data_IF_443688220517
#
_entry.id   IF_443688220517
#
_cell.length_a   1.000
_cell.length_b   1.000
_cell.length_c   1.000
_cell.angle_alpha   90.00
_cell.angle_beta   90.00
_cell.angle_gamma   90.00
#
_symmetry.space_group_name_H-M   'P 1'
#
loop_
_entity.id
_entity.type
_entity.pdbx_description
1 polymer ?
#
# COMPACT_ATOMS: atom_id res chain seq x y z
N UNK A 1 -16.52 -34.11 22.91
CA UNK A 1 -15.23 -34.17 22.24
C UNK A 1 -15.49 -32.66 21.23
N UNK A 2 -15.45 -31.70 21.87
CA UNK A 2 -15.27 -30.59 20.55
C UNK A 2 -14.38 -30.46 19.14
N UNK A 3 -13.92 -31.77 19.24
CA UNK A 3 -12.96 -31.93 17.87
C UNK A 3 -14.10 -31.59 16.66
N UNK A 4 -14.80 -32.18 16.21
CA UNK A 4 -15.59 -32.31 15.34
C UNK A 4 -16.42 -31.09 14.99
N UNK A 5 -16.86 -30.18 15.34
CA UNK A 5 -17.00 -28.89 15.33
C UNK A 5 -16.33 -27.52 15.00
N UNK A 6 -15.34 -27.74 15.37
CA UNK A 6 -14.20 -27.33 14.92
C UNK A 6 -13.46 -27.44 13.96
N UNK A 7 -13.36 -28.74 13.60
CA UNK A 7 -12.44 -28.97 12.11
C UNK A 7 -13.42 -28.91 10.92
N UNK A 8 -14.89 -28.65 11.16
CA UNK A 8 -16.05 -28.32 10.38
C UNK A 8 -15.60 -26.65 10.24
N UNK A 9 -15.64 -25.82 11.17
CA UNK A 9 -15.34 -24.62 11.19
C UNK A 9 -14.19 -23.95 9.96
N UNK A 10 -12.99 -25.24 10.21
CA UNK A 10 -11.69 -24.91 9.91
C UNK A 10 -11.95 -25.07 8.20
N UNK A 11 -12.45 -25.96 7.79
CA UNK A 11 -13.00 -26.50 6.54
C UNK A 11 -13.76 -25.86 6.08
N UNK A 12 -14.45 -25.10 6.33
CA UNK A 12 -15.51 -23.93 6.15
C UNK A 12 -14.84 -22.24 5.84
N UNK A 13 -14.10 -21.99 6.34
CA UNK A 13 -12.99 -20.93 6.58
C UNK A 13 -11.96 -21.17 5.35
N UNK A 14 -11.23 -22.04 5.54
CA UNK A 14 -10.16 -22.48 4.74
C UNK A 14 -10.58 -22.06 2.60
N UNK A 15 -12.18 -22.56 2.47
CA UNK A 15 -12.54 -22.36 1.71
C UNK A 15 -12.77 -20.88 0.75
N UNK A 16 -12.25 -19.79 1.96
CA UNK A 16 -12.06 -18.73 1.68
C UNK A 16 -11.05 -18.16 1.96
N UNK A 17 -9.81 -19.28 1.96
CA UNK A 17 -8.56 -19.07 1.93
C UNK A 17 -7.84 -18.65 3.27
N UNK A 18 -9.13 -18.51 4.41
CA UNK A 18 -9.39 -17.96 5.52
C UNK A 18 -8.43 -18.84 6.90
N UNK A 19 -7.02 -18.75 7.29
CA UNK A 19 -6.61 -19.70 7.94
C UNK A 19 -7.14 -19.56 9.57
N UNK A 20 -7.95 -20.44 10.15
CA UNK A 20 -8.14 -20.32 11.70
C UNK A 20 -7.53 -20.65 12.26
N UNK A 21 -6.27 -21.28 12.14
CA UNK A 21 -5.27 -21.08 13.32
C UNK A 21 -4.52 -20.21 13.43
N UNK A 22 -4.48 -19.21 12.43
CA UNK A 22 -3.70 -18.16 12.28
C UNK A 22 -4.55 -16.72 13.28
N UNK A 23 -5.40 -16.93 13.13
CA UNK A 23 -6.72 -15.97 13.56
C UNK A 23 -7.39 -16.72 15.19
N UNK A 24 -6.93 -16.62 15.61
CA UNK A 24 -7.90 -16.68 16.77
C UNK A 24 -9.10 -16.27 17.43
N UNK A 25 -9.60 -15.25 16.66
CA UNK A 25 -11.02 -14.50 16.40
C UNK A 25 -11.82 -15.26 15.34
N UNK A 26 -12.95 -15.56 15.89
CA UNK A 26 -14.37 -16.16 15.13
C UNK A 26 -14.63 -14.89 14.57
N UNK A 27 -14.46 -13.99 14.90
CA UNK A 27 -15.18 -12.97 14.33
C UNK A 27 -13.90 -11.70 13.09
N UNK A 28 -12.85 -12.47 13.50
CA UNK A 28 -11.74 -11.80 12.63
C UNK A 28 -11.86 -12.29 11.33
N UNK A 29 -12.28 -13.91 11.41
CA UNK A 29 -12.61 -14.88 10.68
C UNK A 29 -13.53 -14.42 9.54
N UNK A 30 -14.60 -13.99 10.20
CA UNK A 30 -16.13 -13.64 9.26
C UNK A 30 -15.77 -12.58 8.50
N UNK A 31 -15.26 -11.41 9.39
CA UNK A 31 -14.55 -10.60 8.68
C UNK A 31 -13.69 -10.86 7.48
N UNK A 32 -12.47 -11.47 7.85
CA UNK A 32 -11.62 -12.29 6.48
C UNK A 32 -12.48 -12.68 5.04
N UNK A 33 -13.59 -13.13 5.71
CA UNK A 33 -14.55 -13.70 4.39
C UNK A 33 -15.39 -13.02 3.81
N UNK A 34 -15.92 -11.71 4.83
CA UNK A 34 -16.41 -11.05 3.85
C UNK A 34 -15.40 -10.01 2.92
N UNK A 35 -14.28 -9.84 3.56
CA UNK A 35 -13.02 -9.30 2.89
C UNK A 35 -13.20 -10.33 1.39
N UNK A 36 -12.86 -11.60 1.04
CA UNK A 36 -12.68 -12.47 -0.13
C UNK A 36 -13.54 -12.12 -0.97
N UNK A 37 -14.79 -11.76 -0.37
CA UNK A 37 -15.56 -11.87 -1.60
C UNK A 37 -15.48 -10.44 -2.12
N UNK A 38 -15.34 -9.51 -1.54
CA UNK A 38 -15.22 -7.97 -1.76
C UNK A 38 -14.24 -7.83 -3.03
N UNK A 39 -12.96 -8.71 -2.37
CA UNK A 39 -11.99 -8.80 -3.33
C UNK A 39 -11.77 -9.41 -3.87
N UNK A 40 -12.85 -10.27 -4.44
CA UNK A 40 -12.62 -11.34 -5.59
C UNK A 40 -12.55 -10.78 -6.93
N UNK A 41 -12.97 -9.50 -7.32
CA UNK A 41 -11.78 -9.11 -8.41
C UNK A 41 -10.99 -8.63 -8.70
N UNK A 42 -10.37 -8.33 -7.24
CA UNK A 42 -8.81 -7.65 -7.13
C UNK A 42 -7.97 -8.55 -8.17
N UNK A 43 -7.25 -7.65 -9.08
CA UNK A 43 -6.26 -7.61 -9.98
C UNK A 43 -5.09 -6.58 -9.96
N UNK A 44 -3.84 -7.22 -9.53
CA UNK A 44 -2.82 -6.21 -9.21
C UNK A 44 -2.10 -5.95 -10.52
N UNK A 45 -2.70 -6.50 -12.10
CA UNK A 45 -2.37 -6.27 -12.80
C UNK A 45 -3.41 -4.75 -14.05
N UNK A 46 -4.74 -4.78 -13.45
CA UNK A 46 -5.22 -3.87 -13.83
C UNK A 46 -5.30 -2.30 -13.21
N UNK A 47 -5.74 -1.52 -14.11
CA UNK A 47 -5.45 0.16 -13.70
C UNK A 47 -7.08 0.30 -12.97
N UNK A 48 -6.50 0.76 -11.77
CA UNK A 48 -7.88 1.63 -10.79
C UNK A 48 -7.66 2.93 -11.19
N UNK A 49 -7.34 3.96 -11.79
CA UNK A 49 -7.28 5.05 -12.12
C UNK A 49 -8.58 5.97 -11.83
N UNK A 50 -9.68 5.51 -12.27
CA UNK A 50 -11.04 6.11 -12.88
C UNK A 50 -11.67 6.90 -11.52
N UNK A 51 -10.53 7.34 -10.56
CA UNK A 51 -11.49 7.36 -9.34
C UNK A 51 -10.82 8.92 -8.43
N UNK A 52 -9.07 8.95 -9.25
CA UNK A 52 -8.45 10.00 -8.68
C UNK A 52 -8.25 11.28 -9.91
N UNK A 53 -8.78 10.58 -10.86
CA UNK A 53 -9.49 11.96 -12.06
C UNK A 53 -10.75 12.78 -12.09
N UNK A 54 -11.12 13.50 -12.81
CA UNK A 54 -12.57 13.40 -12.84
C UNK A 54 -12.31 12.91 -14.93
N UNK A 55 -13.66 12.30 -15.06
CA UNK A 55 -13.70 11.51 -16.14
C UNK A 55 -12.79 11.53 -17.49
N UNK A 56 -12.76 13.37 -17.09
CA UNK A 56 -12.00 13.81 -18.39
C UNK A 56 -10.61 14.42 -18.71
N UNK A 57 -10.24 13.78 -17.42
CA UNK A 57 -8.69 13.59 -17.53
C UNK A 57 -7.87 12.94 -17.97
N UNK A 58 -8.31 11.06 -18.15
CA UNK A 58 -7.97 10.23 -18.65
C UNK A 58 -8.32 9.56 -20.21
N UNK A 59 -9.06 11.03 -20.89
CA UNK A 59 -9.04 11.19 -22.10
C UNK A 59 -7.56 11.19 -23.01
N UNK A 60 -7.67 10.23 -23.92
CA UNK A 60 -6.50 10.14 -24.81
C UNK A 60 -5.96 11.97 -25.27
N UNK A 61 -6.78 12.85 -24.71
CA UNK A 61 -6.25 13.83 -25.28
C UNK A 61 -5.60 14.77 -24.16
N UNK A 62 -5.76 14.26 -22.84
CA UNK A 62 -5.07 14.51 -21.92
C UNK A 62 -3.73 13.61 -21.73
N UNK A 63 -3.34 13.26 -22.62
CA UNK A 63 -1.56 12.10 -22.43
C UNK A 63 -0.35 13.25 -22.47
N UNK A 64 0.58 12.89 -21.69
CA UNK A 64 1.24 13.42 -21.20
C UNK A 64 2.16 13.03 -22.36
N UNK A 65 2.65 14.17 -23.17
CA UNK A 65 3.93 14.48 -24.05
C UNK A 65 4.95 14.71 -23.79
N UNK A 66 5.38 14.19 -23.93
CA UNK A 66 7.33 14.22 -23.51
C UNK A 66 7.93 15.11 -24.15
N UNK A 67 8.39 16.68 -23.74
CA UNK A 67 8.76 17.81 -24.49
C UNK A 67 10.82 17.40 -24.23
N UNK A 68 11.54 17.93 -24.57
CA UNK A 68 12.71 17.90 -24.96
C UNK A 68 13.37 18.92 -23.76
N UNK A 69 13.03 19.95 -23.41
CA UNK A 69 12.97 20.83 -22.29
C UNK A 69 12.88 20.30 -21.00
N UNK A 70 12.00 19.51 -20.75
CA UNK A 70 11.58 18.91 -19.59
C UNK A 70 12.32 17.61 -19.53
N UNK A 71 12.45 17.10 -20.57
CA UNK A 71 13.45 15.52 -20.63
C UNK A 71 14.81 15.99 -20.27
N UNK A 72 15.36 17.42 -21.31
CA UNK A 72 16.43 17.88 -20.24
C UNK A 72 16.84 17.87 -18.73
N UNK A 73 15.57 18.75 -18.23
CA UNK A 73 15.62 19.04 -16.73
C UNK A 73 15.93 17.25 -16.12
N UNK A 74 15.05 16.36 -16.66
CA UNK A 74 14.96 15.56 -15.75
C UNK A 74 16.15 14.36 -15.76
N UNK A 75 16.88 14.66 -17.11
CA UNK A 75 18.11 14.22 -17.19
C UNK A 75 19.06 14.41 -16.29
N UNK A 76 19.16 16.22 -15.87
CA UNK A 76 20.02 16.48 -15.13
C UNK A 76 19.44 15.94 -13.60
N UNK A 77 18.49 16.15 -13.38
CA UNK A 77 17.98 15.79 -11.60
C UNK A 77 18.26 14.42 -11.45
N UNK A 78 18.21 13.29 -12.12
CA UNK A 78 19.06 11.79 -12.36
C UNK A 78 20.16 11.26 -11.56
N UNK A 79 20.87 12.48 -13.32
CA UNK A 79 22.35 12.66 -12.52
C UNK A 79 23.01 12.96 -11.83
N UNK A 80 22.26 14.30 -10.81
CA UNK A 80 22.63 14.41 -9.95
C UNK A 80 22.42 13.79 -8.42
N UNK A 81 21.00 13.19 -8.81
CA UNK A 81 20.63 12.41 -7.94
C UNK A 81 22.00 11.35 -7.45
N UNK A 82 22.41 10.68 -8.71
CA UNK A 82 23.02 9.48 -8.51
C UNK A 82 24.16 9.82 -8.73
N UNK A 83 25.07 11.23 -8.68
CA UNK A 83 26.21 11.95 -8.38
C UNK A 83 26.12 11.85 -6.65
N UNK A 84 24.85 12.17 -6.06
CA UNK A 84 24.79 12.43 -4.85
C UNK A 84 24.98 10.85 -3.75
N UNK A 85 24.34 10.34 -4.52
CA UNK A 85 24.70 8.98 -4.06
C UNK A 85 25.89 8.28 -4.62
N UNK A 86 27.09 8.19 -4.89
CA UNK A 86 28.29 8.04 -5.71
C UNK A 86 27.97 6.73 -6.32
N UNK A 87 26.91 6.48 -7.04
CA UNK A 87 26.68 4.77 -8.26
C UNK A 87 27.66 5.63 -9.60
N UNK A 88 27.69 4.44 -10.00
CA UNK A 88 28.36 4.46 -11.49
C UNK A 88 27.81 5.09 -12.37
N UNK A 89 27.71 6.11 -13.21
CA UNK A 89 27.28 6.98 -13.92
C UNK A 89 27.79 6.44 -15.33
N UNK A 90 28.30 5.76 -15.57
CA UNK A 90 28.95 5.60 -16.68
C UNK A 90 28.13 5.17 -18.36
N UNK A 91 27.23 4.66 -18.12
CA UNK A 91 25.82 4.27 -18.58
C UNK A 91 24.63 4.92 -18.63
N UNK A 92 24.73 6.01 -17.64
CA UNK A 92 23.19 6.78 -17.12
C UNK A 92 22.75 7.34 -18.39
N UNK A 93 21.42 7.35 -18.29
CA UNK A 93 20.50 8.20 -19.16
C UNK A 93 21.00 9.50 -19.87
N UNK A 94 20.91 9.81 -20.81
CA UNK A 94 21.13 11.16 -21.02
C UNK A 94 20.13 11.89 -22.21
N UNK A 95 20.40 12.55 -22.56
CA UNK A 95 19.71 13.96 -23.21
C UNK A 95 19.75 13.15 -24.64
N UNK A 96 20.13 12.21 -25.18
CA UNK A 96 19.87 11.66 -27.01
C UNK A 96 19.00 10.20 -26.52
N UNK A 97 18.96 10.28 -25.04
CA UNK A 97 17.74 9.20 -25.19
C UNK A 97 16.25 9.47 -25.01
N UNK A 98 15.79 11.26 -25.16
CA UNK A 98 14.88 11.56 -26.12
C UNK A 98 13.71 11.08 -26.38
N UNK A 99 13.97 10.20 -27.61
CA UNK A 99 12.82 9.69 -28.80
C UNK A 99 12.51 8.10 -27.76
N UNK A 100 13.57 7.49 -27.53
CA UNK A 100 13.05 6.45 -26.35
C UNK A 100 12.21 6.70 -25.54
N UNK A 101 12.64 7.56 -24.25
CA UNK A 101 11.89 7.70 -23.28
C UNK A 101 10.33 8.36 -23.37
N UNK A 102 10.33 9.16 -24.81
CA UNK A 102 9.02 9.86 -25.51
C UNK A 102 8.50 8.43 -25.67
N UNK A 103 8.61 7.66 -26.36
CA UNK A 103 7.83 6.54 -26.58
C UNK A 103 7.64 5.93 -25.64
N UNK A 104 8.07 5.77 -24.62
CA UNK A 104 7.98 4.79 -23.51
C UNK A 104 6.90 5.24 -22.58
N UNK A 105 6.75 6.25 -22.76
CA UNK A 105 5.63 7.20 -21.90
C UNK A 105 4.54 6.98 -22.48
N UNK A 106 4.40 7.05 -23.88
CA UNK A 106 3.29 7.34 -24.66
C UNK A 106 2.17 5.60 -24.60
N UNK A 107 3.62 4.70 -24.93
CA UNK A 107 2.72 3.39 -24.74
C UNK A 107 2.71 2.50 -23.81
N UNK A 108 3.50 2.80 -22.59
CA UNK A 108 3.93 1.94 -21.24
C UNK A 108 2.80 2.43 -20.35
N UNK A 109 2.79 2.26 -19.33
CA UNK A 109 1.77 2.97 -17.94
C UNK A 109 2.80 2.93 -17.02
N UNK A 110 2.54 3.47 -15.86
CA UNK A 110 3.07 2.95 -14.72
C UNK A 110 2.98 1.77 -14.13
N UNK A 111 4.28 0.80 -14.03
CA UNK A 111 4.21 -0.11 -13.53
C UNK A 111 3.97 -0.74 -12.21
N UNK A 112 4.02 0.53 -11.41
CA UNK A 112 3.48 -0.14 -9.76
C UNK A 112 1.66 -0.20 -10.06
N UNK A 113 1.04 0.94 -10.77
CA UNK A 113 -0.28 1.22 -10.42
C UNK A 113 -1.26 1.15 -12.11
N UNK A 114 -0.40 0.95 -12.81
CA UNK A 114 -1.00 0.99 -14.03
C UNK A 114 -1.89 1.82 -14.79
N UNK A 115 -1.66 3.10 -14.56
CA UNK A 115 -2.31 4.39 -14.41
C UNK A 115 -1.44 5.06 -16.02
N UNK A 116 -2.08 5.16 -17.30
CA UNK A 116 -1.72 6.01 -18.22
C UNK A 116 -1.04 7.51 -17.47
N UNK A 117 0.10 7.79 -18.12
CA UNK A 117 0.31 9.16 -17.83
C UNK A 117 -0.59 10.69 -18.12
N UNK A 118 -0.35 11.36 -17.52
CA UNK A 118 -1.22 12.65 -17.99
C UNK A 118 -0.36 13.67 -17.68
N UNK A 119 -1.13 15.13 -17.65
CA UNK A 119 -0.04 16.53 -17.14
C UNK A 119 -0.68 16.91 -15.69
N UNK A 120 -1.47 15.98 -14.80
CA UNK A 120 -1.45 15.49 -13.56
C UNK A 120 -0.61 14.76 -12.84
N UNK A 121 -0.66 13.69 -13.37
CA UNK A 121 -0.30 12.01 -13.05
C UNK A 121 1.45 11.86 -14.24
N UNK A 122 2.06 13.29 -13.82
CA UNK A 122 3.20 13.02 -14.68
C UNK A 122 3.93 11.69 -14.32
N UNK A 123 4.95 11.20 -15.40
CA UNK A 123 5.76 10.28 -15.47
C UNK A 123 6.97 10.73 -15.06
N UNK A 124 7.78 9.60 -13.78
CA UNK A 124 8.96 9.47 -13.36
C UNK A 124 9.80 8.08 -13.65
N UNK A 125 11.21 8.05 -13.63
CA UNK A 125 11.87 6.37 -13.74
C UNK A 125 11.75 6.31 -12.46
N UNK A 126 11.72 5.22 -11.99
CA UNK A 126 12.12 4.48 -11.15
C UNK A 126 12.99 3.28 -11.35
N UNK A 127 13.89 3.02 -10.29
CA UNK A 127 15.16 2.38 -10.58
C UNK A 127 14.80 0.83 -9.93
N UNK A 128 14.63 -0.11 -10.54
CA UNK A 128 14.48 -1.57 -10.65
C UNK A 128 15.97 -1.96 -9.24
N UNK A 129 16.97 -1.39 -9.48
CA UNK A 129 17.36 -1.77 -8.53
C UNK A 129 18.16 -0.34 -7.69
N UNK A 130 17.80 0.05 -6.55
CA UNK A 130 18.30 1.30 -6.11
C UNK A 130 19.91 1.70 -5.40
N UNK A 131 20.93 0.37 -5.80
CA UNK A 131 21.89 0.58 -5.90
C UNK A 131 22.49 1.23 -7.11
N UNK A 132 21.81 0.46 -8.46
CA UNK A 132 22.22 1.34 -9.50
C UNK A 132 21.69 2.49 -10.07
N UNK A 133 22.39 3.04 -10.79
CA UNK A 133 22.35 4.29 -11.66
C UNK A 133 20.77 4.08 -12.53
N UNK A 134 20.16 5.38 -13.15
CA UNK A 134 19.64 5.22 -14.03
C UNK A 134 19.41 4.98 -15.66
N UNK A 135 20.27 3.69 -15.14
CA UNK A 135 20.41 2.92 -16.89
C UNK A 135 19.14 2.82 -17.68
N UNK A 136 18.96 2.58 -19.20
CA UNK A 136 17.92 2.25 -19.50
C UNK A 136 17.42 1.03 -19.08
N UNK A 137 17.96 0.42 -19.21
CA UNK A 137 18.09 -1.25 -18.39
C UNK A 137 17.19 -1.53 -16.98
N UNK A 138 18.01 -0.08 -16.11
CA UNK A 138 17.97 -0.24 -14.58
C UNK A 138 16.11 0.53 -14.57
N UNK A 139 15.50 0.96 -14.92
CA UNK A 139 14.68 1.92 -14.79
C UNK A 139 13.42 1.55 -15.71
N UNK A 140 12.42 1.99 -14.82
CA UNK A 140 10.89 1.75 -14.97
C UNK A 140 9.75 3.09 -15.42
N UNK A 141 8.65 2.65 -16.12
CA UNK A 141 8.15 3.92 -16.11
C UNK A 141 7.13 4.18 -14.80
N UNK A 142 7.05 5.06 -14.10
CA UNK A 142 6.50 4.62 -12.79
C UNK A 142 5.55 6.21 -12.08
N UNK A 143 4.98 6.94 -12.14
CA UNK A 143 4.07 7.75 -11.55
C UNK A 143 4.37 8.86 -10.15
N UNK A 144 4.57 9.75 -10.31
CA UNK A 144 5.50 10.33 -8.71
C UNK A 144 5.20 9.80 -7.21
N UNK A 145 3.51 9.85 -7.67
CA UNK A 145 2.88 9.28 -6.15
C UNK A 145 3.69 7.76 -5.86
N UNK A 146 3.25 7.09 -7.08
CA UNK A 146 4.00 5.44 -6.40
C UNK A 146 5.36 5.40 -6.05
N UNK A 147 5.66 6.45 -7.09
CA UNK A 147 7.67 6.12 -6.65
C UNK A 147 8.28 6.65 -5.38
N UNK A 148 7.32 7.82 -5.08
CA UNK A 148 7.71 8.65 -3.65
C UNK A 148 6.84 7.25 -2.42
N UNK A 149 5.65 6.55 -2.56
CA UNK A 149 5.42 5.77 -2.02
C UNK A 149 6.14 4.50 -1.55
N UNK A 150 6.60 3.80 -2.86
CA UNK A 150 7.94 2.75 -2.97
C UNK A 150 8.99 2.99 -2.23
N UNK A 151 9.30 4.23 -2.62
CA UNK A 151 10.50 4.52 -1.89
C UNK A 151 11.73 3.44 -2.01
N UNK A 152 12.24 3.50 -0.64
CA UNK A 152 13.35 2.05 -0.86
C UNK A 152 12.34 0.38 -0.28
N UNK A 153 11.20 0.47 -0.08
CA UNK A 153 10.20 -0.73 0.33
C UNK A 153 10.55 -1.54 -0.50
N UNK A 154 9.95 -2.68 -0.07
CA UNK A 154 10.10 -4.11 -0.91
C UNK A 154 8.81 -3.63 -2.50
N UNK A 155 9.32 -3.53 -3.46
CA UNK A 155 8.89 -3.32 -4.68
C UNK A 155 7.37 -3.88 -4.92
N UNK A 156 7.27 -4.91 -4.32
CA UNK A 156 6.16 -6.08 -4.53
C UNK A 156 5.12 -5.85 -3.87
N UNK A 157 5.64 -5.25 -2.22
CA UNK A 157 4.79 -5.21 -1.17
C UNK A 157 3.89 -4.10 -1.64
N UNK A 158 4.78 -2.31 -1.89
CA UNK A 158 4.45 -1.82 -2.43
C UNK A 158 3.52 -1.11 -3.49
N UNK A 159 3.68 -2.21 -4.35
CA UNK A 159 2.54 -2.40 -5.55
C UNK A 159 1.51 -3.29 -5.10
N UNK A 160 1.44 -3.72 -4.33
CA UNK A 160 0.13 -4.60 -3.77
C UNK A 160 -0.77 -3.81 -3.16
N UNK A 161 -0.04 -3.11 -1.80
CA UNK A 161 -0.42 -1.95 -1.20
C UNK A 161 -0.97 -0.66 -1.97
N UNK A 162 -0.15 -0.48 -3.09
CA UNK A 162 -0.82 0.78 -4.16
C UNK A 162 -1.99 0.47 -4.72
N UNK A 163 -2.24 -0.84 -4.92
CA UNK A 163 -2.93 -1.35 -5.96
C UNK A 163 -4.00 -1.40 -5.11
N UNK A 164 -4.38 -2.28 -3.72
CA UNK A 164 -5.54 -2.09 -3.43
C UNK A 164 -6.41 -1.23 -2.28
N UNK A 165 -5.51 0.12 -2.50
CA UNK A 165 -5.73 1.00 -1.76
C UNK A 165 -6.90 2.05 -3.42
N UNK A 166 -6.03 1.51 -4.13
CA UNK A 166 -6.59 2.30 -5.73
C UNK A 166 -8.27 1.20 -5.57
N UNK A 167 -8.06 -0.33 -5.79
CA UNK A 167 -9.23 -0.76 -5.59
C UNK A 167 -10.24 -0.43 -4.76
N UNK A 168 -10.17 -0.08 -3.71
CA UNK A 168 -10.66 0.22 -2.32
C UNK A 168 -11.32 1.37 -2.60
N UNK A 169 -10.56 2.79 -3.05
CA UNK A 169 -11.15 4.20 -3.33
C UNK A 169 -12.14 3.83 -4.64
N UNK A 170 -11.66 3.11 -5.82
CA UNK A 170 -12.73 2.65 -6.74
C UNK A 170 -14.18 2.14 -6.32
N UNK A 171 -13.83 1.38 -5.10
CA UNK A 171 -15.10 -0.01 -5.43
C UNK A 171 -15.83 0.53 -3.90
N UNK A 172 -15.68 2.16 -3.29
CA UNK A 172 -15.53 2.91 -1.87
C UNK A 172 -15.57 1.86 -0.73
N UNK A 173 -14.45 0.86 -0.85
CA UNK A 173 -14.70 0.43 0.31
C UNK A 173 -13.89 1.09 1.33
N UNK A 174 -14.27 0.46 2.53
CA UNK A 174 -13.59 0.78 3.83
C UNK A 174 -11.93 0.41 4.14
N UNK A 175 -11.53 1.71 3.80
CA UNK A 175 -9.95 1.61 4.70
C UNK A 175 -9.62 2.31 6.25
N UNK A 176 -7.92 1.22 6.48
CA UNK A 176 -7.26 1.56 7.52
C UNK A 176 -7.60 3.28 7.82
N UNK A 177 -7.87 3.97 8.74
CA UNK A 177 -7.77 5.16 8.77
C UNK A 177 -6.41 5.28 9.56
N UNK A 178 -5.12 6.40 8.78
CA UNK A 178 -4.32 6.94 9.37
C UNK A 178 -4.04 7.76 10.04
N UNK A 179 -5.20 8.64 9.76
CA UNK A 179 -4.84 10.15 10.38
C UNK A 179 -5.60 10.08 11.69
N UNK A 180 -4.76 10.51 12.88
CA UNK A 180 -5.09 10.59 14.36
C UNK A 180 -6.59 11.62 14.45
N UNK A 181 -6.62 12.81 13.75
CA UNK A 181 -7.77 14.05 13.56
C UNK A 181 -9.09 13.21 13.08
N UNK A 182 -9.24 12.33 11.82
CA UNK A 182 -10.32 11.73 11.63
C UNK A 182 -10.08 10.32 12.66
N UNK A 183 -9.65 9.79 13.15
CA UNK A 183 -9.77 8.54 13.56
C UNK A 183 -10.39 9.41 15.11
N UNK A 184 -10.11 10.43 15.86
CA UNK A 184 -10.57 11.29 16.92
C UNK A 184 -12.03 11.77 16.79
N UNK A 185 -12.12 12.36 15.84
CA UNK A 185 -13.76 12.80 15.00
C UNK A 185 -14.57 11.30 14.84
N UNK A 186 -14.28 10.86 14.09
CA UNK A 186 -14.91 9.17 13.85
C UNK A 186 -15.56 8.48 15.05
N UNK A 187 -14.44 8.54 16.28
CA UNK A 187 -14.73 7.85 17.43
C UNK A 187 -15.34 8.63 18.62
N UNK A 188 -15.71 10.03 18.22
CA UNK A 188 -15.79 11.15 18.79
C UNK A 188 -17.73 10.87 18.79
N UNK A 189 -18.42 10.61 17.52
CA UNK A 189 -19.30 10.67 17.21
C UNK A 189 -19.65 9.12 17.23
N UNK A 190 -18.80 8.16 17.63
CA UNK A 190 -19.49 6.38 17.79
C UNK A 190 -19.97 6.75 18.69
N UNK A 191 -21.47 6.64 19.16
CA UNK A 191 -21.86 6.22 20.38
C UNK A 191 -23.18 4.92 20.49
N UNK A 192 -22.14 4.64 21.05
CA UNK A 192 -22.78 2.47 21.25
C UNK A 192 -21.50 1.47 21.08
N UNK A 193 -21.27 0.53 22.34
CA UNK A 193 -20.79 -0.11 22.65
C UNK A 193 -21.44 -1.42 21.55
N UNK A 194 -20.53 -1.31 20.28
CA UNK A 194 -20.40 -2.51 19.31
C UNK A 194 -19.20 -3.48 19.90
N UNK A 195 -19.86 -4.23 19.97
CA UNK A 195 -18.43 -5.34 21.07
C UNK A 195 -18.40 -6.22 19.35
N UNK A 196 -17.26 -5.65 18.92
CA UNK A 196 -16.07 -6.56 17.92
C UNK A 196 -15.26 -5.86 17.92
N UNK A 197 -14.53 -5.03 18.17
CA UNK A 197 -13.09 -4.32 17.87
C UNK A 197 -12.83 -3.59 19.17
N UNK A 198 -12.14 -4.42 19.52
CA UNK A 198 -11.12 -3.66 20.76
C UNK A 198 -10.39 -2.39 19.75
N UNK A 199 -10.64 -1.47 20.18
CA UNK A 199 -10.31 -0.17 19.70
C UNK A 199 -9.09 0.03 20.79
N UNK A 200 -7.68 -0.54 20.61
CA UNK A 200 -6.11 -0.83 20.73
C UNK A 200 -6.02 0.42 20.37
N UNK A 201 -5.65 2.00 21.43
CA UNK A 201 -5.15 2.69 20.55
C UNK A 201 -3.97 2.55 20.84
N UNK A 202 -2.52 2.81 19.96
CA UNK A 202 -1.55 2.57 19.49
C UNK A 202 -0.81 3.78 19.25
N UNK A 203 -0.32 4.47 20.14
CA UNK A 203 0.62 6.08 19.97
C UNK A 203 1.41 5.86 19.70
N UNK A 204 2.16 5.99 18.94
CA UNK A 204 3.93 5.69 18.19
C UNK A 204 4.70 6.74 19.82
N UNK A 205 5.84 6.11 19.99
CA UNK A 205 6.29 6.58 20.92
C UNK A 205 5.92 6.84 22.58
N UNK A 206 4.65 6.21 22.60
CA UNK A 206 3.93 6.32 23.66
C UNK A 206 3.66 4.56 24.56
N UNK A 207 2.92 4.15 23.10
CA UNK A 207 1.80 2.86 23.57
C UNK A 207 3.31 1.97 23.69
N UNK A 208 3.30 1.23 24.66
CA UNK A 208 4.36 0.04 25.17
C UNK A 208 4.37 -1.22 24.46
N UNK A 209 4.84 -2.13 24.12
CA UNK A 209 4.13 -3.16 23.60
C UNK A 209 3.88 -4.25 25.21
N UNK A 210 2.58 -4.82 25.36
CA UNK A 210 2.39 -5.29 26.18
C UNK A 210 2.40 -7.04 26.31
N UNK A 211 2.74 -8.06 27.21
CA UNK A 211 2.82 -9.45 27.30
C UNK A 211 1.91 -10.00 28.02
N UNK A 212 1.77 -11.07 28.07
CA UNK A 212 1.34 -11.79 28.98
C UNK A 212 2.07 -12.43 29.57
N UNK A 213 2.09 -13.15 31.00
CA UNK A 213 2.59 -14.06 31.41
C UNK A 213 1.69 -15.00 32.49
N UNK A 214 1.79 -16.32 32.37
CA UNK A 214 1.39 -17.47 33.24
C UNK A 214 2.03 -17.67 34.18
N UNK A 215 1.37 -17.35 35.70
CA UNK A 215 1.71 -18.22 37.05
C UNK A 215 1.49 -19.20 37.20
N UNK A 216 1.88 -19.84 37.48
CA UNK A 216 1.18 -21.60 37.44
C UNK A 216 0.46 -21.49 38.82
N UNK A 217 1.20 -21.05 39.96
CA UNK A 217 1.46 -20.59 41.39
C UNK A 217 0.03 -20.62 42.00
N UNK A 218 -0.22 -19.31 41.22
CA UNK A 218 -1.42 -18.84 41.45
C UNK A 218 -2.49 -19.13 40.36
N UNK A 219 -2.18 -19.90 39.08
CA UNK A 219 -3.23 -20.46 37.89
C UNK A 219 -3.12 -19.40 37.27
N UNK A 220 -3.16 -17.67 37.28
CA UNK A 220 -3.58 -16.49 36.95
C UNK A 220 -2.82 -16.16 35.54
N UNK A 221 -2.97 -15.20 34.74
CA UNK A 221 -2.39 -14.51 33.94
C UNK A 221 -2.41 -13.17 33.96
N UNK A 222 -0.89 -12.67 34.00
CA UNK A 222 -0.83 -11.48 34.27
C UNK A 222 -0.18 -10.51 33.06
N UNK A 223 -0.76 -9.43 32.83
CA UNK A 223 -0.80 -8.61 31.97
C UNK A 223 0.87 -7.78 32.24
N UNK A 224 2.18 -7.24 31.42
CA UNK A 224 2.86 -7.03 31.93
C UNK A 224 3.71 -6.16 30.50
N UNK A 225 4.14 -4.41 30.65
CA UNK A 225 4.82 -3.64 29.39
C UNK A 225 6.42 -3.83 29.33
N UNK A 226 6.49 -4.38 28.32
CA UNK A 226 8.17 -4.53 27.88
C UNK A 226 8.73 -3.18 27.56
N UNK A 227 9.81 -2.88 27.73
CA UNK A 227 10.40 -1.36 27.68
C UNK A 227 10.74 -0.73 26.15
N UNK A 228 9.75 -1.45 25.00
CA UNK A 228 9.58 -1.68 23.92
C UNK A 228 8.43 -0.21 23.62
N UNK A 229 8.68 0.57 23.06
CA UNK A 229 7.31 1.14 22.72
C UNK A 229 7.28 1.13 20.67
N UNK A 230 5.74 1.25 20.89
CA UNK A 230 5.24 0.88 19.62
C UNK A 230 5.76 2.31 18.41
N UNK A 231 6.32 1.42 17.17
CA UNK A 231 6.97 2.44 16.42
C UNK A 231 6.06 2.86 14.96
N UNK A 232 4.73 2.54 15.13
CA UNK A 232 3.89 2.80 13.89
C UNK A 232 1.98 2.74 14.52
N UNK A 233 1.18 3.38 13.35
CA UNK A 233 0.36 4.05 13.99
C UNK A 233 -1.45 3.18 13.80
N UNK A 234 -2.02 3.60 14.66
CA UNK A 234 -3.71 2.82 14.75
C UNK A 234 -4.18 1.68 13.64
N UNK A 235 -5.38 1.38 14.33
CA UNK A 235 -5.97 0.53 13.30
C UNK A 235 -7.63 0.46 13.82
N UNK A 236 -8.20 0.76 12.97
CA UNK A 236 -9.91 1.00 12.89
C UNK A 236 -9.79 0.89 10.83
N UNK A 237 -11.26 -0.50 11.22
CA UNK A 237 -11.77 -0.34 10.10
C UNK A 237 -13.51 -0.27 10.41
N UNK A 238 -13.56 1.21 9.71
CA UNK A 238 -15.11 1.54 9.91
C UNK A 238 -15.47 0.47 8.79
N UNK A 239 -16.63 -0.24 9.21
CA UNK A 239 -17.83 -1.24 8.13
C UNK A 239 -18.44 0.17 7.73
N UNK A 240 -18.83 0.57 6.71
CA UNK A 240 -20.45 1.64 6.16
C UNK A 240 -21.34 0.44 6.32
N UNK A 241 -22.04 0.07 6.65
CA UNK A 241 -23.37 -0.36 6.42
C UNK A 241 -24.13 0.17 5.43
#
# INVERSE_FOLDING_TARGET
MMLHPIDNMINFYFEFKVDMLLNTSLAKNSCQVKYSFVYKDFDLSESYNDVITNNDDDSIDNQFILTPQYWYQKVNDYNEQDKRQKRDRKHNISINDYEYFKNLFITHTCHMCQARFNYKNKPTLDRIDNAKAHTKANVLPCCLYCNKYASNRDKNEARLMIQLRRFALKNGLPMTISDQQVYQLCRRDMTGGISYVAHRQNIAGETKINKFIYDRDSNTVHSFDLPYVMTHKEQIMINNE
#
